data_IF_188460748900
#
_entry.id   IF_188460748900
#
_cell.length_a   1.000
_cell.length_b   1.000
_cell.length_c   1.000
_cell.angle_alpha   90.00
_cell.angle_beta   90.00
_cell.angle_gamma   90.00
#
_symmetry.space_group_name_H-M   'P 1'
#
loop_
_entity.id
_entity.type
_entity.pdbx_description
1 polymer ?
#
# COMPACT_ATOMS: atom_id res chain seq x y z
N UNK A 1 -10.75 -0.89 3.53
CA UNK A 1 -9.43 -0.86 3.29
C UNK A 1 -9.22 -1.62 1.94
N UNK A 2 -8.15 -1.68 0.99
CA UNK A 2 -8.33 -1.49 -0.17
C UNK A 2 -8.10 -3.11 -0.80
N UNK A 3 -6.83 -3.81 0.02
CA UNK A 3 -6.40 -5.16 0.04
C UNK A 3 -7.15 -6.42 0.26
N UNK A 4 -8.54 -5.97 1.47
CA UNK A 4 -9.59 -6.62 2.22
C UNK A 4 -10.53 -7.45 1.45
N UNK A 5 -10.78 -7.06 -0.05
CA UNK A 5 -11.62 -7.14 -1.38
C UNK A 5 -11.35 -8.36 -2.06
N UNK A 6 -12.67 -9.09 -2.25
CA UNK A 6 -12.60 -10.79 -3.02
C UNK A 6 -11.81 -10.39 -4.48
N UNK A 7 -11.57 -9.13 -4.72
CA UNK A 7 -10.53 -8.88 -6.01
C UNK A 7 -9.34 -9.24 -5.92
N UNK A 8 -8.69 -9.31 -4.72
CA UNK A 8 -7.02 -9.81 -4.64
C UNK A 8 -7.28 -10.79 -4.21
N UNK A 9 -8.36 -11.37 -3.70
CA UNK A 9 -8.10 -13.20 -3.44
C UNK A 9 -8.02 -14.12 -4.89
N UNK A 10 -7.81 -13.44 -5.34
CA UNK A 10 -7.57 -14.63 -6.44
C UNK A 10 -6.24 -14.36 -7.73
N UNK A 11 -5.65 -13.02 -7.48
CA UNK A 11 -4.23 -12.55 -8.05
C UNK A 11 -2.91 -12.63 -6.90
N UNK A 12 -3.02 -12.65 -5.80
CA UNK A 12 -2.34 -12.51 -5.02
C UNK A 12 -2.37 -13.80 -4.02
N UNK A 13 -1.11 -14.00 -2.89
CA UNK A 13 -1.09 -15.35 -2.25
C UNK A 13 -1.79 -14.59 -0.92
N UNK A 14 -2.13 -15.33 -0.04
CA UNK A 14 -2.82 -14.69 1.08
C UNK A 14 -1.71 -13.95 1.84
N UNK A 15 -0.50 -14.49 1.81
CA UNK A 15 0.71 -14.01 2.29
C UNK A 15 1.37 -12.59 1.60
N UNK A 16 1.33 -12.45 0.51
CA UNK A 16 1.17 -11.45 -0.64
C UNK A 16 0.16 -10.04 -0.31
N UNK A 17 -0.76 -10.31 0.32
CA UNK A 17 -2.19 -9.62 0.91
C UNK A 17 -1.83 -8.79 1.78
N UNK A 18 -0.70 -10.10 3.03
CA UNK A 18 -0.87 -9.49 4.51
C UNK A 18 0.24 -8.45 4.57
N UNK A 19 1.38 -8.69 3.42
CA UNK A 19 2.67 -7.90 3.13
C UNK A 19 1.76 -6.69 2.40
N UNK A 20 1.30 -6.05 1.57
CA UNK A 20 0.28 -5.38 0.86
C UNK A 20 -0.09 -4.34 1.83
N UNK A 21 -1.27 -5.27 2.80
CA UNK A 21 -1.91 -4.19 3.83
C UNK A 21 -1.08 -3.97 4.78
N UNK A 22 -0.25 -4.40 5.27
CA UNK A 22 1.14 -3.88 6.48
C UNK A 22 1.96 -2.85 5.64
N UNK A 23 2.41 -2.90 4.42
CA UNK A 23 2.73 -1.75 3.66
C UNK A 23 1.48 0.07 4.03
N UNK A 24 0.51 -0.82 3.27
CA UNK A 24 -0.77 0.20 3.11
C UNK A 24 -0.67 0.87 4.48
N UNK A 25 -0.74 0.01 5.60
CA UNK A 25 -1.27 0.63 7.03
C UNK A 25 -0.18 1.70 7.78
N UNK A 26 1.35 1.14 7.43
CA UNK A 26 2.55 2.28 7.67
C UNK A 26 2.25 3.41 6.95
N UNK A 27 2.05 3.17 5.14
CA UNK A 27 1.93 4.46 4.42
C UNK A 27 1.15 5.46 5.28
N UNK A 28 -0.18 5.21 5.79
CA UNK A 28 -1.18 6.05 6.64
C UNK A 28 -0.17 6.40 7.85
N UNK A 29 0.19 5.84 8.47
CA UNK A 29 0.92 5.76 9.76
C UNK A 29 2.02 7.37 9.07
N UNK A 30 2.57 7.15 8.40
CA UNK A 30 3.53 7.70 8.01
C UNK A 30 3.03 9.75 7.46
N UNK A 31 2.20 9.48 6.66
CA UNK A 31 1.47 10.35 6.06
C UNK A 31 0.37 10.90 7.21
N UNK A 32 0.24 10.37 8.11
CA UNK A 32 -1.18 10.95 8.94
C UNK A 32 -2.15 10.65 8.37
N UNK A 33 -2.37 9.81 7.66
CA UNK A 33 -3.56 9.75 6.57
C UNK A 33 -4.41 8.59 7.23
N UNK A 34 -6.26 8.81 7.27
CA UNK A 34 -6.87 8.04 7.48
C UNK A 34 -7.03 6.44 6.15
N UNK A 35 -7.14 6.08 6.90
CA UNK A 35 -7.14 4.38 5.77
C UNK A 35 -8.28 4.32 5.32
N UNK A 36 -9.14 4.62 5.90
CA UNK A 36 -10.77 4.72 5.29
C UNK A 36 -11.51 5.56 4.63
N UNK A 37 -11.09 6.81 4.78
CA UNK A 37 -11.58 7.92 4.14
C UNK A 37 -11.51 8.80 3.51
N UNK A 38 -9.67 8.49 3.00
CA UNK A 38 -8.79 9.45 2.18
C UNK A 38 -9.54 9.24 0.53
N UNK A 39 -9.47 10.21 -0.09
CA UNK A 39 -10.10 10.13 -1.50
C UNK A 39 -8.62 9.48 -2.31
N UNK A 40 -7.58 9.45 -2.06
CA UNK A 40 -6.33 8.93 -2.42
C UNK A 40 -5.95 7.37 -2.20
N UNK A 41 -7.08 6.80 -1.06
CA UNK A 41 -6.88 5.21 -1.13
C UNK A 41 -6.76 4.37 -2.31
N UNK A 42 -6.82 4.40 -3.27
CA UNK A 42 -6.93 4.18 -4.26
C UNK A 42 -5.03 4.19 -4.97
N UNK A 43 -5.36 4.98 -5.01
CA UNK A 43 -4.03 5.91 -5.80
C UNK A 43 -3.05 5.60 -4.49
N UNK A 44 -3.32 5.00 -2.83
CA UNK A 44 -1.90 4.40 -2.57
C UNK A 44 -2.00 3.48 -2.49
N UNK A 45 -2.91 2.53 -2.35
CA UNK A 45 -3.34 1.12 -2.93
C UNK A 45 -1.86 0.83 -4.13
N UNK A 46 -2.83 1.83 -5.39
CA UNK A 46 -1.97 1.26 -6.29
C UNK A 46 -0.71 1.55 -7.00
N UNK A 47 0.01 2.37 -5.53
CA UNK A 47 1.12 2.62 -5.63
C UNK A 47 2.52 1.30 -5.07
N UNK A 48 1.47 0.92 -4.01
CA UNK A 48 2.06 -0.31 -2.70
C UNK A 48 2.32 -1.18 -3.74
N UNK A 49 0.98 -1.64 -4.59
CA UNK A 49 1.22 -3.00 -5.88
C UNK A 49 2.09 -2.43 -6.43
N UNK A 50 2.73 -1.93 -7.18
CA UNK A 50 3.23 -1.29 -8.24
C UNK A 50 5.21 -1.63 -7.41
N UNK A 51 5.13 -0.71 -5.81
CA UNK A 51 6.84 -0.97 -5.55
C UNK A 51 6.64 -2.52 -5.20
N UNK A 52 5.64 -3.27 -4.69
CA UNK A 52 5.58 -4.69 -4.76
C UNK A 52 6.20 -5.51 -6.01
N UNK A 53 5.84 -4.91 -7.19
CA UNK A 53 5.36 -6.00 -8.19
C UNK A 53 7.34 -5.57 -8.77
N UNK A 54 7.99 -4.65 -8.05
CA UNK A 54 9.15 -4.35 -8.63
C UNK A 54 10.16 -5.36 -8.03
N UNK A 55 9.77 -6.03 -7.05
CA UNK A 55 10.38 -6.93 -6.46
C UNK A 55 10.70 -6.64 -4.97
N UNK A 56 10.65 -5.18 -4.58
CA UNK A 56 10.69 -5.02 -3.02
C UNK A 56 9.23 -5.92 -2.38
N UNK A 57 9.58 -6.65 -1.24
CA UNK A 57 8.39 -7.89 -0.55
C UNK A 57 8.46 -6.91 0.64
N UNK A 58 9.67 -5.90 1.27
CA UNK A 58 9.39 -5.43 3.06
C UNK A 58 8.47 -4.52 2.95
N UNK A 59 7.70 -4.83 4.03
CA UNK A 59 6.35 -3.60 3.50
C UNK A 59 6.65 -2.32 4.37
N UNK A 60 8.12 -2.23 5.03
CA UNK A 60 8.58 -1.36 5.72
C UNK A 60 8.88 -0.50 4.23
N UNK A 61 10.06 -1.20 3.63
CA UNK A 61 10.76 -0.32 2.40
C UNK A 61 9.73 0.33 1.50
N UNK A 62 8.61 -0.73 1.23
CA UNK A 62 7.18 -0.24 0.27
C UNK A 62 6.58 0.58 1.26
N UNK A 63 6.36 0.83 2.19
CA UNK A 63 5.82 2.15 2.55
C UNK A 63 6.15 3.26 2.49
N UNK A 64 7.90 3.44 2.84
CA UNK A 64 8.87 4.19 2.60
C UNK A 64 9.19 4.80 1.55
N UNK A 65 9.14 3.86 0.40
CA UNK A 65 9.29 4.59 -0.91
C UNK A 65 7.59 5.46 -1.26
N UNK A 66 6.79 4.68 -1.30
CA UNK A 66 5.71 5.41 -1.36
C UNK A 66 4.99 6.74 -1.21
N UNK A 67 5.65 6.14 0.76
CA UNK A 67 5.50 7.65 1.16
C UNK A 67 6.36 9.03 1.27
N UNK A 68 7.33 8.43 0.28
CA UNK A 68 8.06 9.57 -0.06
C UNK A 68 7.69 9.87 -1.54
N UNK A 69 7.37 9.35 -2.55
CA UNK A 69 6.61 9.55 -3.56
C UNK A 69 5.43 10.48 -3.61
N UNK A 70 4.82 10.62 -2.51
CA UNK A 70 3.36 10.82 -2.46
C UNK A 70 3.66 12.24 -1.73
N UNK A 71 4.86 12.37 -0.76
CA UNK A 71 5.23 13.85 -0.53
C UNK A 71 5.92 14.35 -1.60
N UNK A 72 6.70 13.97 -2.26
CA UNK A 72 6.81 14.91 -3.87
C UNK A 72 6.19 14.96 -4.50
N UNK A 73 4.80 14.38 -4.57
CA UNK A 73 3.65 15.36 -5.27
C UNK A 73 2.71 16.67 -4.74
N UNK A 74 3.53 16.94 -3.30
CA UNK A 74 3.15 18.02 -2.62
C UNK A 74 3.91 19.62 -2.82
#
# INVERSE_FOLDING_TARGET
>A
MPFRGNKCQGTYAPNDLQALQAAYNRCCALLDRCPTTHEDKEMLARAIIRAYETGEQNPDNIADIVAKLELARI
#
